data_IF_013464532828
#
_entry.id   IF_013464532828
#
_cell.length_a   1.000
_cell.length_b   1.000
_cell.length_c   1.000
_cell.angle_alpha   90.00
_cell.angle_beta   90.00
_cell.angle_gamma   90.00
#
_symmetry.space_group_name_H-M   'P 1'
#
loop_
_entity.id
_entity.type
_entity.pdbx_description
1 polymer ?
#
# COMPACT_ATOMS: atom_id res chain seq x y z
N UNK A 1 14.70 -0.25 -10.31
CA UNK A 1 15.40 0.46 -9.01
C UNK A 1 14.02 0.65 -7.94
N UNK A 2 13.10 1.18 -8.39
CA UNK A 2 12.19 1.67 -6.91
C UNK A 2 11.30 -0.02 -6.55
N UNK A 3 10.49 -0.28 -7.50
CA UNK A 3 10.10 -1.58 -7.62
C UNK A 3 10.61 -2.66 -6.60
N UNK A 4 12.11 -3.16 -6.83
CA UNK A 4 13.10 -3.65 -5.56
C UNK A 4 13.14 -2.80 -4.24
N UNK A 5 12.95 -1.85 -4.62
CA UNK A 5 13.02 -1.27 -2.83
C UNK A 5 12.14 -1.58 -2.47
N UNK A 6 10.52 -1.20 -2.80
CA UNK A 6 9.45 -1.75 -2.52
C UNK A 6 9.47 -2.97 -2.06
N UNK A 7 9.74 -4.19 -2.68
CA UNK A 7 10.36 -5.26 -2.52
C UNK A 7 10.62 -5.71 -1.43
N UNK A 8 11.95 -4.95 -0.94
CA UNK A 8 13.07 -5.20 0.07
C UNK A 8 11.77 -4.90 1.51
N UNK A 9 11.02 -3.82 0.97
CA UNK A 9 10.44 -3.31 2.38
C UNK A 9 8.93 -4.08 2.72
N UNK A 10 8.42 -4.65 1.42
CA UNK A 10 7.23 -5.22 1.63
C UNK A 10 6.92 -6.21 1.94
N UNK A 11 8.47 -6.92 1.16
CA UNK A 11 8.33 -8.86 0.77
C UNK A 11 7.20 -8.54 -0.60
N UNK A 12 8.19 -9.84 -1.43
CA UNK A 12 7.49 -10.27 -2.53
C UNK A 12 6.08 -10.24 -3.04
N UNK A 13 5.64 -11.19 -1.96
CA UNK A 13 3.79 -11.58 -2.09
C UNK A 13 2.90 -10.53 -1.90
N UNK A 14 3.21 -9.63 -0.86
CA UNK A 14 2.80 -9.04 -0.54
C UNK A 14 2.15 -7.04 -1.91
N UNK A 15 3.77 -7.31 -2.47
CA UNK A 15 3.82 -6.30 -3.49
C UNK A 15 3.06 -6.81 -4.73
N UNK A 16 3.03 -8.09 -4.77
CA UNK A 16 2.95 -8.57 -6.01
C UNK A 16 0.94 -8.85 -6.10
N UNK A 17 0.73 -8.97 -4.99
CA UNK A 17 -1.76 -8.89 -4.58
C UNK A 17 -1.70 -7.70 -4.64
N UNK A 18 -1.13 -6.88 -4.07
CA UNK A 18 -1.58 -4.98 -4.38
C UNK A 18 -1.31 -4.62 -5.46
N UNK A 19 -0.22 -5.09 -6.54
CA UNK A 19 0.09 -4.43 -7.69
C UNK A 19 -0.86 -5.15 -8.43
N UNK A 20 -1.60 -6.93 -8.51
CA UNK A 20 -2.30 -7.23 -9.55
C UNK A 20 -3.74 -6.38 -9.18
N UNK A 21 -4.25 -6.53 -7.90
CA UNK A 21 -5.26 -5.72 -7.44
C UNK A 21 -5.21 -4.39 -8.44
N UNK A 22 -4.69 -3.45 -7.98
CA UNK A 22 -4.49 -2.20 -8.64
C UNK A 22 -4.51 -2.36 -10.01
N UNK A 23 -3.88 -3.30 -10.90
CA UNK A 23 -4.21 -3.17 -12.42
C UNK A 23 -5.86 -3.79 -12.62
N UNK A 24 -6.64 -4.71 -11.56
CA UNK A 24 -7.85 -5.28 -12.06
C UNK A 24 -8.74 -4.13 -11.83
N UNK A 25 -8.66 -2.74 -10.88
CA UNK A 25 -9.15 -2.07 -10.49
C UNK A 25 -9.09 -0.97 -11.43
N UNK A 26 -7.97 -0.92 -12.06
CA UNK A 26 -7.15 0.35 -12.94
C UNK A 26 -6.80 1.65 -12.56
N UNK A 27 -6.30 0.98 -11.15
CA UNK A 27 -5.88 2.61 -10.57
C UNK A 27 -4.45 3.35 -11.33
N UNK A 28 -4.54 4.67 -11.29
CA UNK A 28 -3.96 5.63 -12.16
C UNK A 28 -2.70 5.50 -11.50
N UNK A 29 -1.56 5.89 -12.06
CA UNK A 29 -0.28 5.63 -12.49
C UNK A 29 0.34 7.13 -12.15
N UNK A 30 1.93 7.06 -11.95
CA UNK A 30 2.52 8.45 -12.04
C UNK A 30 1.94 9.42 -10.97
N UNK A 31 2.32 10.97 -11.39
CA UNK A 31 2.05 12.03 -10.56
C UNK A 31 0.82 12.33 -9.85
N UNK A 32 0.21 12.03 -10.37
CA UNK A 32 -1.39 12.10 -10.34
C UNK A 32 -2.14 11.20 -10.28
N UNK A 33 -1.26 10.10 -9.81
CA UNK A 33 -2.18 8.63 -10.10
C UNK A 33 -2.50 7.99 -8.08
N UNK A 34 -3.00 7.33 -8.64
CA UNK A 34 -3.72 6.71 -6.87
C UNK A 34 -2.30 6.20 -6.21
N UNK A 35 -2.64 5.96 -4.35
CA UNK A 35 -1.38 6.03 -3.61
C UNK A 35 -1.50 4.20 -2.86
N UNK A 36 -0.51 3.68 -2.82
CA UNK A 36 -0.21 2.65 -2.43
C UNK A 36 0.09 2.63 -0.92
N UNK A 37 0.03 2.29 0.31
CA UNK A 37 0.03 2.60 1.28
C UNK A 37 0.18 0.91 1.83
N UNK A 38 1.69 0.84 2.87
CA UNK A 38 2.05 -0.69 2.78
C UNK A 38 2.34 -0.50 4.50
N UNK A 39 2.08 -0.81 4.84
CA UNK A 39 1.11 -0.74 6.54
C UNK A 39 2.45 -1.89 6.95
N UNK A 40 3.01 -1.99 8.59
CA UNK A 40 3.32 -2.80 9.15
C UNK A 40 2.34 -3.96 9.53
N UNK A 41 2.58 -4.64 9.77
CA UNK A 41 1.82 -6.22 10.75
C UNK A 41 0.94 -5.02 12.22
N UNK A 42 -0.32 -4.64 11.72
CA UNK A 42 -0.55 -3.92 12.97
C UNK A 42 -0.14 -5.16 14.59
N UNK A 43 0.35 -4.73 15.36
CA UNK A 43 0.25 -5.04 16.91
C UNK A 43 -1.01 -4.84 17.46
N UNK A 44 -2.35 -5.95 17.56
CA UNK A 44 -3.53 -5.58 17.50
C UNK A 44 -3.82 -4.64 18.92
N UNK A 45 -2.83 -3.35 19.22
CA UNK A 45 -2.94 -2.64 20.01
C UNK A 45 -2.76 -1.20 20.20
N UNK A 46 -3.34 -0.56 18.47
CA UNK A 46 -3.41 0.54 18.68
C UNK A 46 -5.15 1.31 18.59
N UNK A 47 -5.25 2.55 19.83
CA UNK A 47 -6.36 3.15 19.97
C UNK A 47 -6.87 3.61 18.66
N UNK A 48 -8.11 3.04 18.55
CA UNK A 48 -9.21 4.15 17.17
C UNK A 48 -8.78 5.32 16.94
N UNK A 49 -7.88 5.63 15.62
CA UNK A 49 -8.04 6.66 15.13
C UNK A 49 -9.33 7.51 14.54
N UNK A 50 -9.65 8.06 15.38
CA UNK A 50 -10.77 8.82 15.19
C UNK A 50 -10.63 9.84 13.74
N UNK A 51 -11.07 9.34 12.74
CA UNK A 51 -11.42 10.00 11.62
C UNK A 51 -11.60 11.21 11.83
N UNK A 52 -10.66 12.19 10.85
CA UNK A 52 -10.42 13.54 10.52
C UNK A 52 -11.56 13.65 9.83
N UNK A 53 -12.29 14.14 10.90
CA UNK A 53 -13.93 15.04 10.32
C UNK A 53 -13.35 16.51 10.03
N UNK A 54 -13.64 17.06 9.07
CA UNK A 54 -13.56 18.38 8.57
C UNK A 54 -14.21 18.97 7.83
#
# INVERSE_FOLDING_TARGET
>A
SHLLMLEAVAGREALRRGYEAALERRYLWHEFGDVHLILPEEERNTPDCSSNEW
#
